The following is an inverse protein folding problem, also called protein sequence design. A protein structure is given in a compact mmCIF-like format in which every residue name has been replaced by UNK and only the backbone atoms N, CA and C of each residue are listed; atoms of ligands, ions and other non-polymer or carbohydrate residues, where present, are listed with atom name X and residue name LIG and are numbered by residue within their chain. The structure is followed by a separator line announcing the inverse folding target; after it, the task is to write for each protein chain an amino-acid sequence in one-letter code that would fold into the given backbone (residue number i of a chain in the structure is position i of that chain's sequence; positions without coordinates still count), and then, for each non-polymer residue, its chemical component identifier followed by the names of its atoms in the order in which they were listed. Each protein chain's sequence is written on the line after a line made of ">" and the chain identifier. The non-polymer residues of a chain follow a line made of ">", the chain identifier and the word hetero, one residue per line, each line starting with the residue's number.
data_IF_720709027460
#
_entry.id   IF_720709027460
#
_cell.length_a   1.000
_cell.length_b   1.000
_cell.length_c   1.000
_cell.angle_alpha   90.00
_cell.angle_beta   90.00
_cell.angle_gamma   90.00
#
_symmetry.space_group_name_H-M   'P 1'
#
loop_
_entity.id
_entity.type
_entity.pdbx_description
1 polymer ?
#
# COMPACT_ATOMS: atom_id res chain seq x y z
N UNK A 1 -31.20 29.32 -3.54
CA UNK A 1 -30.02 29.73 -2.03
C UNK A 1 -30.17 28.54 -1.06
N UNK A 2 -31.37 28.28 -0.59
CA UNK A 2 -31.60 27.16 0.25
C UNK A 2 -30.64 25.93 -0.21
N UNK A 3 -31.19 25.61 -1.77
CA UNK A 3 -30.33 23.77 -1.97
C UNK A 3 -29.50 23.58 -1.60
N UNK A 4 -28.63 24.74 -2.29
CA UNK A 4 -26.76 24.77 -2.37
C UNK A 4 -26.32 24.55 -1.03
N UNK A 5 -27.16 25.54 -0.51
CA UNK A 5 -26.55 25.21 1.07
C UNK A 5 -26.83 24.25 1.89
N UNK A 6 -28.48 23.64 1.79
CA UNK A 6 -28.08 22.53 1.87
C UNK A 6 -27.08 21.35 2.04
N UNK A 7 -26.72 21.21 0.39
CA UNK A 7 -26.03 20.16 -0.28
C UNK A 7 -24.67 20.74 0.74
N UNK A 8 -24.28 21.67 0.68
CA UNK A 8 -22.96 21.58 1.17
C UNK A 8 -22.81 21.49 3.15
N UNK A 9 -23.89 21.70 3.61
CA UNK A 9 -23.89 20.79 4.78
C UNK A 9 -23.86 19.69 4.83
N UNK A 10 -24.64 18.95 3.63
CA UNK A 10 -24.69 17.19 3.91
C UNK A 10 -23.09 16.95 3.58
N UNK A 11 -22.73 17.70 2.41
CA UNK A 11 -20.93 17.16 2.26
C UNK A 11 -20.27 17.56 3.55
N UNK A 12 -20.57 18.50 4.55
CA UNK A 12 -19.61 18.66 5.43
C UNK A 12 -19.83 17.78 6.91
N UNK A 13 -21.45 17.53 6.73
CA UNK A 13 -21.65 16.32 7.89
C UNK A 13 -20.93 15.11 7.70
N UNK A 14 -20.99 14.69 6.32
CA UNK A 14 -20.80 13.10 6.07
C UNK A 14 -18.65 13.13 5.86
N UNK A 15 -18.07 14.50 5.97
CA UNK A 15 -16.95 14.74 5.72
C UNK A 15 -16.34 14.04 7.48
N UNK A 16 -17.12 15.26 8.08
CA UNK A 16 -16.87 14.87 9.68
C UNK A 16 -17.28 13.53 10.65
N UNK A 17 -18.58 12.67 9.92
CA UNK A 17 -18.38 11.02 9.72
C UNK A 17 -17.31 10.20 9.51
N UNK A 18 -16.99 10.60 8.38
CA UNK A 18 -15.76 10.04 7.72
C UNK A 18 -14.12 10.12 8.76
N UNK A 19 -13.88 11.32 9.40
CA UNK A 19 -13.01 11.38 10.23
C UNK A 19 -12.79 11.13 11.43
N UNK A 20 -14.18 10.02 11.97
CA UNK A 20 -14.61 9.84 13.30
C UNK A 20 -14.77 8.35 12.72
N UNK A 21 -14.84 7.72 11.51
CA UNK A 21 -15.10 6.48 11.19
C UNK A 21 -13.57 5.06 11.07
N UNK A 22 -14.28 4.69 12.22
CA UNK A 22 -13.29 3.71 12.28
C UNK A 22 -12.53 2.44 11.66
N UNK A 23 -14.08 1.73 11.13
CA UNK A 23 -14.00 0.79 9.94
C UNK A 23 -13.32 1.17 8.55
N UNK A 24 -13.15 0.54 7.99
CA UNK A 24 -12.53 0.30 6.54
C UNK A 24 -13.95 0.02 5.75
N UNK A 25 -15.13 -0.25 5.98
CA UNK A 25 -16.17 -0.61 5.22
C UNK A 25 -16.53 0.56 5.35
N UNK A 26 -16.95 1.41 6.56
CA UNK A 26 -17.49 2.19 6.51
C UNK A 26 -17.14 3.60 5.97
N UNK A 27 -15.43 3.30 6.03
CA UNK A 27 -14.81 4.74 5.16
C UNK A 27 -15.06 4.40 3.76
N UNK A 28 -14.49 3.08 3.30
CA UNK A 28 -15.10 2.98 1.65
C UNK A 28 -16.53 3.13 1.18
N UNK A 29 -17.48 3.35 1.94
CA UNK A 29 -18.65 3.80 1.82
C UNK A 29 -19.33 5.18 1.45
N UNK A 30 -18.50 5.60 2.64
CA UNK A 30 -18.99 6.68 2.90
C UNK A 30 -18.05 7.90 2.06
N UNK A 31 -16.67 7.26 1.65
CA UNK A 31 -15.71 8.06 0.52
C UNK A 31 -16.98 8.04 -0.98
N UNK A 32 -16.93 6.73 -1.14
CA UNK A 32 -18.18 7.05 -2.33
C UNK A 32 -19.21 7.61 -2.44
N UNK A 33 -20.14 7.40 -1.62
CA UNK A 33 -21.21 8.33 -1.50
C UNK A 33 -20.98 9.78 -1.46
N UNK A 34 -19.62 10.25 -0.65
CA UNK A 34 -19.52 11.76 -0.74
C UNK A 34 -18.77 11.88 -2.31
N UNK A 35 -18.51 11.17 -2.98
CA UNK A 35 -17.86 11.17 -4.32
C UNK A 35 -18.78 11.68 -5.32
N UNK A 36 -19.86 10.81 -5.35
CA UNK A 36 -20.92 10.94 -6.23
C UNK A 36 -21.71 11.82 -6.59
N UNK A 37 -21.34 13.06 -5.23
CA UNK A 37 -22.40 14.12 -4.88
C UNK A 37 -21.64 15.57 -5.62
N UNK A 38 -21.31 15.07 -6.58
CA UNK A 38 -20.77 16.07 -7.99
C UNK A 38 -18.79 16.63 -7.39
N UNK A 39 -18.66 17.65 -7.77
CA UNK A 39 -17.97 18.45 -8.23
C UNK A 39 -17.14 18.75 -6.70
N UNK A 40 -18.07 19.64 -5.90
CA UNK A 40 -18.02 20.44 -4.35
C UNK A 40 -17.56 19.58 -3.71
N UNK A 41 -18.08 18.17 -3.34
CA UNK A 41 -18.10 16.97 -3.09
C UNK A 41 -16.99 16.37 -3.08
N UNK A 42 -16.05 15.96 -4.69
CA UNK A 42 -15.09 15.66 -4.72
C UNK A 42 -13.98 16.35 -4.14
N UNK A 43 -14.12 17.96 -4.36
CA UNK A 43 -12.76 19.47 -3.67
C UNK A 43 -13.13 18.74 -2.17
N UNK A 44 -14.22 18.64 -1.67
CA UNK A 44 -13.82 18.32 -0.07
C UNK A 44 -13.10 17.04 0.02
N UNK A 45 -13.58 15.88 -0.94
CA UNK A 45 -12.49 15.11 0.47
C UNK A 45 -11.36 15.13 -0.28
N UNK A 46 -10.83 16.03 -1.73
CA UNK A 46 -9.42 16.59 -2.13
C UNK A 46 -8.63 17.77 -0.73
N UNK A 47 -9.52 18.04 -0.41
CA UNK A 47 -9.47 19.16 0.81
C UNK A 47 -9.09 18.35 2.13
N UNK A 48 -10.16 17.43 2.51
CA UNK A 48 -10.13 16.80 3.47
C UNK A 48 -7.95 15.50 3.57
N UNK A 49 -7.76 15.28 2.49
CA UNK A 49 -6.38 14.50 2.14
C UNK A 49 -5.31 15.51 2.22
N UNK A 50 -5.66 16.86 1.93
CA UNK A 50 -4.21 17.93 2.12
C UNK A 50 -4.32 18.45 3.18
N UNK A 51 -5.71 18.22 3.50
CA UNK A 51 -5.50 18.87 5.17
C UNK A 51 -5.00 17.93 6.76
N UNK A 52 -5.20 16.27 6.52
CA UNK A 52 -4.12 15.34 6.42
C UNK A 52 -3.04 15.17 6.57
N UNK A 53 -2.80 15.40 5.52
CA UNK A 53 -1.26 15.01 4.97
C UNK A 53 -0.71 16.29 4.98
N UNK A 54 -0.51 17.36 4.51
CA UNK A 54 0.12 18.42 4.29
C UNK A 54 0.18 19.77 5.45
N UNK A 55 -1.23 19.68 5.95
CA UNK A 55 -1.22 20.68 7.26
C UNK A 55 -0.89 20.09 8.18
N UNK A 56 -1.55 19.01 8.71
CA UNK A 56 -1.83 17.88 10.26
C UNK A 56 -0.65 17.23 10.21
N UNK A 57 0.14 16.54 8.80
CA UNK A 57 1.03 16.10 8.99
C UNK A 57 0.55 14.40 9.73
N UNK A 58 -0.88 14.04 10.02
CA UNK A 58 -1.30 12.91 10.62
C UNK A 58 0.03 11.45 10.24
N UNK A 59 -0.21 10.70 10.88
CA UNK A 59 0.43 9.36 10.64
C UNK A 59 -0.34 8.49 10.01
N UNK A 60 0.15 7.72 8.60
CA UNK A 60 -0.49 7.36 7.69
C UNK A 60 -1.32 6.43 7.98
N UNK A 61 -2.87 6.49 7.73
CA UNK A 61 -3.90 5.11 7.64
C UNK A 61 -4.87 4.64 6.53
N UNK A 62 -5.42 4.15 6.83
CA UNK A 62 -6.06 3.66 5.46
C UNK A 62 -6.86 4.84 4.88
N UNK A 63 -7.86 5.55 5.64
CA UNK A 63 -8.28 6.78 5.17
C UNK A 63 -7.48 7.66 3.73
N UNK A 64 -6.45 7.59 4.00
CA UNK A 64 -5.49 8.60 3.15
C UNK A 64 -5.38 7.68 1.73
N UNK A 65 -4.75 6.26 2.26
CA UNK A 65 -5.08 5.57 0.76
C UNK A 65 -6.24 5.32 -0.11
N UNK A 66 -7.67 5.38 0.55
CA UNK A 66 -8.90 5.17 0.05
C UNK A 66 -9.15 6.77 -0.94
N UNK A 67 -8.94 7.64 0.43
CA UNK A 67 -8.99 9.10 -0.29
C UNK A 67 -7.98 8.99 -1.58
N UNK A 68 -6.54 8.90 -1.70
CA UNK A 68 -5.89 8.88 -2.90
C UNK A 68 -6.22 8.02 -4.05
N UNK A 69 -6.68 7.01 -3.50
CA UNK A 69 -7.05 6.29 -4.57
C UNK A 69 -8.43 6.84 -5.52
N UNK A 70 -9.12 7.08 -4.83
CA UNK A 70 -10.07 7.31 -5.56
C UNK A 70 -10.51 8.77 -5.82
N UNK A 71 -9.79 9.67 -5.57
CA UNK A 71 -9.52 10.87 -6.50
C UNK A 71 -8.57 10.73 -7.33
N UNK A 72 -7.62 10.03 -7.32
CA UNK A 72 -6.64 9.25 -8.84
C UNK A 72 -7.51 8.84 -9.93
N UNK A 73 -7.99 8.20 -9.27
CA UNK A 73 -9.10 7.52 -10.66
C UNK A 73 -10.16 8.69 -11.12
N UNK A 74 -10.67 9.80 -10.83
CA UNK A 74 -11.45 10.62 -10.64
C UNK A 74 -11.61 11.07 -12.37
N UNK A 75 -13.33 10.99 -12.32
CA UNK A 75 -13.07 11.45 -14.21
C UNK A 75 -12.78 12.69 -14.78
N UNK A 76 -12.98 13.68 -13.12
CA UNK A 76 -12.71 15.50 -13.52
C UNK A 76 -11.26 15.81 -13.78
N UNK A 77 -11.09 16.35 -14.63
CA UNK A 77 -9.68 16.57 -15.08
C UNK A 77 -8.95 18.06 -13.89
N UNK A 78 -10.01 18.28 -13.21
CA UNK A 78 -9.60 19.94 -12.46
C UNK A 78 -8.63 19.17 -11.39
N UNK A 79 -9.81 17.78 -11.02
CA UNK A 79 -9.57 17.09 -9.07
C UNK A 79 -7.98 16.25 -9.45
N UNK A 80 -8.23 16.02 -10.66
CA UNK A 80 -6.44 14.71 -11.23
C UNK A 80 -5.73 16.26 -11.12
N UNK A 81 -5.73 17.02 -11.70
CA UNK A 81 -4.75 18.17 -11.78
C UNK A 81 -4.31 18.82 -10.42
N UNK A 82 -5.45 19.13 -9.54
CA UNK A 82 -5.63 20.00 -8.32
C UNK A 82 -4.66 18.41 -7.38
N UNK A 83 -4.68 17.41 -7.72
CA UNK A 83 -3.98 16.04 -6.87
C UNK A 83 -2.84 16.15 -7.46
N UNK A 84 -2.40 16.24 -8.68
CA UNK A 84 -1.08 16.06 -8.97
C UNK A 84 -0.22 17.49 -8.16
N UNK A 85 -1.01 18.38 -8.24
CA UNK A 85 -0.60 19.83 -7.78
C UNK A 85 -0.09 19.78 -6.32
N UNK A 86 -0.43 19.13 -5.78
CA UNK A 86 -1.14 18.80 -4.01
C UNK A 86 0.18 17.75 -3.80
N UNK A 87 0.06 16.69 -4.36
CA UNK A 87 1.03 15.45 -4.52
C UNK A 87 1.95 14.89 -5.57
N UNK A 88 2.41 15.73 -6.31
CA UNK A 88 3.41 15.54 -7.67
C UNK A 88 4.03 14.00 -7.36
N UNK A 89 4.88 13.85 -6.38
CA UNK A 89 5.51 12.48 -6.14
C UNK A 89 4.67 11.30 -5.89
N UNK A 90 3.20 11.50 -5.98
CA UNK A 90 2.09 10.68 -4.73
C UNK A 90 1.56 11.33 -3.83
N UNK A 91 0.84 10.04 -3.23
CA UNK A 91 0.60 10.29 -1.62
C UNK A 91 1.54 10.48 -0.49
N UNK A 92 2.83 10.19 -0.95
CA UNK A 92 4.22 10.40 -0.15
C UNK A 92 5.00 10.93 -0.48
N UNK A 93 5.98 11.99 -0.02
CA UNK A 93 7.15 12.31 -0.58
C UNK A 93 8.10 11.70 0.16
N UNK A 94 8.96 10.80 -0.49
CA UNK A 94 10.01 9.89 -0.53
C UNK A 94 10.95 10.34 -0.72
N UNK A 95 11.50 10.52 0.63
CA UNK A 95 13.02 11.20 1.10
C UNK A 95 14.30 10.81 0.64
N UNK A 96 13.82 9.45 -0.59
CA UNK A 96 14.76 8.27 -0.70
C UNK A 96 15.55 8.31 -2.31
N UNK A 97 16.37 7.89 -2.91
CA UNK A 97 16.81 7.43 -3.79
C UNK A 97 16.01 7.21 -5.32
N UNK A 98 15.31 6.24 -4.69
CA UNK A 98 13.96 5.66 -4.93
C UNK A 98 12.66 5.83 -5.12
N UNK A 99 12.87 7.14 -4.85
CA UNK A 99 11.06 8.02 -4.94
C UNK A 99 10.56 7.76 -6.58
N UNK A 100 11.25 7.57 -7.25
CA UNK A 100 10.77 7.32 -9.14
C UNK A 100 10.14 6.04 -9.06
N UNK A 101 10.52 4.75 -8.26
CA UNK A 101 10.19 3.34 -8.11
C UNK A 101 9.41 3.28 -7.11
N UNK A 102 8.79 4.19 -6.13
CA UNK A 102 7.61 4.50 -5.46
C UNK A 102 6.55 4.74 -6.06
N UNK A 103 6.80 5.44 -6.71
CA UNK A 103 5.70 6.44 -7.92
C UNK A 103 5.08 5.40 -8.45
N UNK A 104 5.81 4.84 -9.13
CA UNK A 104 5.49 3.66 -9.74
C UNK A 104 4.64 2.50 -9.27
N UNK A 105 5.58 2.10 -8.69
CA UNK A 105 4.52 1.17 -7.01
C UNK A 105 3.45 1.65 -6.97
N UNK A 106 3.01 2.48 -6.06
CA UNK A 106 1.73 3.11 -5.90
C UNK A 106 0.63 2.99 -6.92
N UNK A 107 1.30 3.97 -8.45
CA UNK A 107 0.35 3.69 -9.57
C UNK A 107 -0.12 2.53 -9.81
N UNK A 108 1.20 1.45 -10.01
CA UNK A 108 0.42 0.27 -10.16
C UNK A 108 -0.27 -0.61 -9.02
N UNK A 109 -0.20 -0.83 -7.79
CA UNK A 109 -1.06 -1.01 -6.89
C UNK A 109 -2.67 0.10 -6.69
N UNK A 110 -2.43 1.34 -6.90
CA UNK A 110 -4.04 1.99 -7.15
C UNK A 110 -4.69 1.42 -8.54
N UNK A 111 -4.18 0.54 -9.86
CA UNK A 111 -4.56 -0.03 -11.10
C UNK A 111 -4.65 -0.75 -10.44
N UNK A 112 -4.28 -2.07 -9.30
CA UNK A 112 -4.50 -3.28 -8.58
C UNK A 112 -3.82 -4.07 -9.63
N UNK A 113 -3.02 -3.65 -10.23
CA UNK A 113 -1.89 -4.82 -11.05
C UNK A 113 -0.87 -5.32 -10.04
N UNK A 114 -1.32 -6.38 -9.27
CA UNK A 114 -0.13 -6.42 -8.33
C UNK A 114 0.87 -7.69 -8.62
N UNK A 115 0.83 -8.23 -9.41
CA UNK A 115 1.87 -8.71 -10.42
C UNK A 115 3.02 -8.31 -10.75
N UNK A 116 2.60 -6.93 -11.50
CA UNK A 116 3.71 -5.84 -11.57
C UNK A 116 4.37 -5.23 -10.48
N UNK A 117 3.31 -4.97 -9.80
CA UNK A 117 3.53 -4.50 -8.54
C UNK A 117 4.31 -4.98 -7.67
N UNK A 118 4.49 -6.53 -7.26
CA UNK A 118 5.10 -7.34 -7.06
C UNK A 118 6.71 -7.60 -7.53
N UNK A 119 6.40 -7.67 -9.01
CA UNK A 119 7.83 -7.51 -9.57
C UNK A 119 8.30 -6.28 -9.25
N UNK A 120 8.26 -5.16 -9.35
CA UNK A 120 8.53 -3.83 -9.09
C UNK A 120 9.56 -3.77 -7.57
N UNK A 121 8.56 -4.45 -7.32
CA UNK A 121 9.16 -4.17 -5.41
C UNK A 121 10.32 -5.13 -5.03
N UNK A 122 10.47 -6.36 -5.85
CA UNK A 122 11.55 -7.19 -5.63
C UNK A 122 12.69 -6.42 -6.49
N UNK A 123 12.56 -5.80 -7.54
CA UNK A 123 13.73 -4.90 -8.10
C UNK A 123 14.07 -3.62 -7.10
N UNK A 124 13.27 -3.15 -6.76
CA UNK A 124 13.48 -1.96 -6.21
C UNK A 124 14.24 -2.34 -4.81
N UNK A 125 13.59 -3.50 -4.10
CA UNK A 125 14.30 -4.28 -2.97
C UNK A 125 15.50 -4.76 -3.31
N UNK A 126 16.52 -5.30 -4.48
CA UNK A 126 17.57 -4.87 -5.65
C UNK A 126 18.27 -4.15 -5.44
N UNK A 127 17.93 -2.89 -5.53
CA UNK A 127 18.25 -1.43 -6.00
C UNK A 127 18.51 -1.02 -4.91
N UNK A 128 17.79 -1.28 -3.66
CA UNK A 128 18.26 -0.76 -2.20
C UNK A 128 19.43 -1.01 -1.89
N UNK A 129 19.79 -2.06 -2.18
CA UNK A 129 21.14 -2.75 -2.05
C UNK A 129 22.01 -2.34 -2.77
N UNK A 130 22.14 -2.07 -3.41
CA UNK A 130 23.20 -1.70 -4.99
C UNK A 130 23.14 -2.88 -5.76
N UNK A 131 22.26 -3.80 -6.09
CA UNK A 131 22.59 -4.64 -7.22
C UNK A 131 21.46 -4.04 -8.38
N UNK A 132 21.95 -3.94 -9.58
CA UNK A 132 21.32 -3.03 -11.24
C UNK A 132 21.82 -4.31 -12.22
N UNK A 133 21.15 -3.81 -13.33
CA UNK A 133 21.45 -4.66 -14.62
C UNK A 133 22.71 -5.36 -14.83
N UNK A 134 23.84 -4.74 -13.99
CA UNK A 134 24.79 -5.12 -14.37
C UNK A 134 25.56 -5.97 -13.18
N UNK A 135 24.99 -6.25 -12.62
CA UNK A 135 24.91 -7.34 -11.12
C UNK A 135 25.15 -9.02 -12.21
N UNK A 136 25.58 -9.77 -11.13
CA UNK A 136 25.85 -11.09 -11.59
C UNK A 136 24.49 -11.86 -10.98
N UNK A 137 23.59 -11.08 -10.15
CA UNK A 137 22.74 -11.80 -9.77
C UNK A 137 21.38 -10.54 -9.37
N UNK A 138 19.94 -10.70 -9.45
CA UNK A 138 18.83 -10.17 -9.66
C UNK A 138 17.67 -10.68 -8.32
N UNK A 139 18.43 -11.20 -7.27
CA UNK A 139 17.85 -11.60 -6.07
C UNK A 139 18.77 -11.53 -4.93
N UNK A 140 18.29 -11.67 -3.57
CA UNK A 140 19.13 -10.93 -2.29
C UNK A 140 19.57 -12.12 -1.47
N UNK A 141 20.50 -12.08 -0.94
CA UNK A 141 21.04 -12.76 0.61
C UNK A 141 20.51 -12.00 1.11
N UNK A 142 20.39 -12.83 3.00
CA UNK A 142 19.89 -12.10 3.93
C UNK A 142 20.59 -11.45 4.62
N UNK A 143 22.09 -11.39 4.21
CA UNK A 143 23.45 -10.66 4.65
C UNK A 143 22.63 -8.86 3.63
N UNK A 144 21.94 -9.53 2.38
CA UNK A 144 21.83 -7.77 2.11
C UNK A 144 20.46 -7.03 2.60
N UNK A 145 19.73 -7.62 3.10
CA UNK A 145 18.75 -7.20 4.17
C UNK A 145 19.12 -6.02 5.46
N UNK A 146 20.06 -6.18 5.71
CA UNK A 146 20.56 -5.10 7.02
C UNK A 146 20.63 -3.80 6.14
N UNK A 147 20.99 -4.03 4.70
CA UNK A 147 20.89 -2.37 3.96
C UNK A 147 20.20 -1.98 3.38
N UNK A 148 19.03 -2.34 3.96
CA UNK A 148 17.77 -1.31 2.96
C UNK A 148 17.77 -0.73 4.22
N UNK A 149 17.69 0.77 3.98
CA UNK A 149 17.07 1.35 4.99
C UNK A 149 15.82 1.32 5.71
N UNK A 150 15.31 2.11 6.87
CA UNK A 150 14.22 1.86 7.54
C UNK A 150 13.14 2.39 6.73
N UNK A 151 13.28 4.01 6.60
CA UNK A 151 12.62 4.49 5.20
C UNK A 151 11.96 3.76 4.50
N UNK A 152 12.85 2.95 3.75
CA UNK A 152 12.56 2.53 2.23
C UNK A 152 11.63 1.56 2.40
N UNK A 153 12.07 0.59 3.78
CA UNK A 153 11.00 -0.69 3.91
C UNK A 153 9.37 -0.60 4.73
N UNK A 154 9.84 0.76 5.26
CA UNK A 154 8.73 1.85 5.95
C UNK A 154 7.77 2.01 4.72
N UNK A 155 8.03 2.25 3.65
CA UNK A 155 7.72 3.07 2.31
C UNK A 155 7.09 2.14 0.98
N UNK A 156 7.58 0.56 1.37
CA UNK A 156 6.93 0.00 0.07
C UNK A 156 6.09 -0.86 1.11
N UNK A 157 6.37 -1.13 2.74
CA UNK A 157 5.48 -1.73 3.31
C UNK A 157 3.77 -1.21 3.02
N UNK A 158 3.90 0.36 3.29
CA UNK A 158 3.43 1.59 3.68
C UNK A 158 2.26 1.31 2.45
N UNK A 159 2.90 0.91 1.21
CA UNK A 159 2.09 1.23 -0.18
C UNK A 159 1.53 -0.12 -0.10
N UNK A 160 1.92 -1.19 0.09
CA UNK A 160 1.13 -2.18 0.35
C UNK A 160 -0.40 -2.30 0.64
N UNK A 161 0.46 -1.96 2.16
CA UNK A 161 -0.80 -1.80 2.84
C UNK A 161 -1.88 -1.03 2.64
N UNK A 162 -1.66 0.42 2.35
CA UNK A 162 -2.87 1.37 1.66
C UNK A 162 -3.75 0.91 0.85
N UNK A 163 -3.45 0.01 -0.28
CA UNK A 163 -3.86 -0.13 -1.23
C UNK A 163 -4.42 -1.71 -1.68
N UNK A 164 -3.56 -2.14 -0.66
CA UNK A 164 -4.27 -3.68 -0.56
C UNK A 164 -5.54 -3.25 1.14
N UNK A 165 -5.80 -2.77 0.90
CA UNK A 165 -7.02 -2.37 2.13
C UNK A 165 -6.29 -3.02 3.34
N UNK A 166 -5.38 -3.42 4.04
CA UNK A 166 -4.45 -3.84 5.10
C UNK A 166 -4.09 -4.84 4.73
N UNK A 167 -4.49 -5.35 2.99
CA UNK A 167 -4.23 -7.24 3.71
C UNK A 167 -3.03 -7.88 2.82
N UNK A 168 -2.48 -7.01 2.14
CA UNK A 168 -0.78 -7.06 1.88
C UNK A 168 0.46 -6.46 2.70
N UNK A 169 1.31 -6.64 2.25
CA UNK A 169 3.04 -5.81 2.75
C UNK A 169 3.15 -6.84 4.34
N UNK A 170 4.80 -6.73 3.98
CA UNK A 170 5.78 -7.48 4.91
C UNK A 170 5.50 -7.31 6.20
N UNK A 171 4.52 -6.29 6.97
CA UNK A 171 4.13 -6.29 8.14
C UNK A 171 3.06 -7.49 8.37
N UNK A 172 2.13 -7.17 7.33
CA UNK A 172 0.89 -8.16 7.26
C UNK A 172 1.46 -9.70 7.27
N UNK A 173 2.05 -9.61 6.95
CA UNK A 173 2.87 -11.19 7.02
C UNK A 173 4.00 -11.67 8.13
N UNK A 174 4.36 -10.78 8.81
CA UNK A 174 5.40 -11.07 10.04
C UNK A 174 4.26 -11.30 11.06
N UNK A 175 3.28 -10.59 10.93
CA UNK A 175 1.95 -10.12 12.10
C UNK A 175 1.23 -11.94 11.97
N UNK A 176 1.04 -12.17 10.86
CA UNK A 176 0.67 -13.82 11.15
C UNK A 176 1.68 -14.90 11.57
N UNK A 177 3.18 -14.20 10.75
CA UNK A 177 4.16 -15.33 11.26
C UNK A 177 4.27 -15.37 12.88
N UNK A 178 4.56 -14.67 13.29
CA UNK A 178 4.72 -13.99 15.24
C UNK A 178 3.28 -14.93 15.46
N UNK A 179 2.09 -14.45 15.09
CA UNK A 179 1.32 -15.05 15.36
C UNK A 179 0.73 -16.61 15.77
N UNK A 180 1.45 -17.52 14.68
CA UNK A 180 1.87 -18.79 14.43
C UNK A 180 2.91 -18.95 15.24
N UNK A 181 3.14 -18.45 16.16
CA UNK A 181 5.00 -18.94 17.13
C UNK A 181 6.11 -19.24 16.45
N UNK A 182 6.13 -18.14 15.12
CA UNK A 182 7.19 -18.13 14.35
C UNK A 182 7.51 -19.15 13.55
N UNK A 183 6.26 -20.41 13.04
CA UNK A 183 6.43 -21.36 12.69
C UNK A 183 6.05 -21.18 10.83
N UNK A 184 6.53 -21.19 9.56
CA UNK A 184 7.13 -21.00 8.53
C UNK A 184 5.73 -22.00 7.68
N UNK A 185 5.97 -23.47 8.43
CA UNK A 185 4.52 -24.07 7.02
C UNK A 185 3.23 -23.39 7.42
N UNK A 186 2.79 -23.02 9.27
CA UNK A 186 1.62 -22.30 9.29
C UNK A 186 1.63 -20.91 8.57
N UNK A 187 2.98 -20.39 8.61
CA UNK A 187 2.34 -18.77 7.52
C UNK A 187 2.39 -19.14 6.21
N UNK A 188 3.04 -20.35 5.49
CA UNK A 188 2.94 -20.59 4.21
C UNK A 188 1.36 -21.04 3.88
N UNK A 189 0.75 -21.94 4.46
CA UNK A 189 -0.58 -22.11 4.07
C UNK A 189 -1.40 -21.00 4.73
N UNK A 190 -0.76 -20.14 5.30
CA UNK A 190 -2.30 -18.75 5.69
C UNK A 190 -2.00 -18.04 5.00
N UNK A 191 -1.21 -17.89 4.27
CA UNK A 191 -0.91 -16.59 3.38
C UNK A 191 -1.25 -17.15 2.07
N UNK A 192 -1.12 -18.04 2.07
CA UNK A 192 -1.23 -19.07 0.36
C UNK A 192 -0.83 -19.15 -0.70
N UNK A 193 0.74 -19.26 0.25
CA UNK A 193 1.92 -20.01 -0.49
C UNK A 193 2.07 -21.22 -0.58
N UNK A 194 1.68 -21.91 0.03
CA UNK A 194 1.27 -23.43 0.20
C UNK A 194 -0.18 -23.82 -0.38
N UNK A 195 -0.77 -25.07 -1.03
CA UNK A 195 -2.00 -25.67 -0.99
C UNK A 195 -1.62 -27.13 -0.81
N UNK A 196 -2.34 -27.46 0.12
CA UNK A 196 -2.17 -28.95 0.38
C UNK A 196 -1.20 -29.23 0.59
N UNK A 197 -0.13 -28.69 1.89
CA UNK A 197 1.06 -28.66 1.95
C UNK A 197 2.00 -28.53 0.49
N UNK A 198 1.82 -28.56 -0.99
CA UNK A 198 2.38 -27.88 -2.06
C UNK A 198 2.59 -26.72 -2.13
N UNK A 199 3.93 -26.34 -2.45
CA UNK A 199 4.37 -25.05 -2.76
C UNK A 199 3.62 -24.41 -4.35
N UNK A 200 3.10 -23.12 -4.16
CA UNK A 200 2.84 -22.38 -5.35
C UNK A 200 3.63 -22.23 -5.90
N UNK A 201 3.64 -22.89 -7.52
CA UNK A 201 3.92 -22.19 -9.02
C UNK A 201 3.88 -20.73 -9.43
N UNK A 202 4.67 -19.91 -9.32
CA UNK A 202 5.13 -18.26 -10.01
C UNK A 202 5.00 -18.47 -11.40
N UNK A 203 4.27 -17.65 -11.99
CA UNK A 203 3.15 -16.40 -11.59
C UNK A 203 1.72 -17.45 -11.24
N UNK A 204 1.28 -18.01 -11.99
CA UNK A 204 0.17 -18.90 -12.49
C UNK A 204 -0.55 -19.52 -11.04
N UNK A 205 0.12 -20.28 -10.39
CA UNK A 205 -0.53 -20.38 -8.99
C UNK A 205 -0.87 -19.49 -7.61
N UNK A 206 -0.44 -18.07 -8.02
CA UNK A 206 -0.63 -17.15 -7.09
C UNK A 206 -1.87 -16.42 -7.67
N UNK A 207 -2.84 -15.51 -6.28
CA UNK A 207 -4.24 -14.51 -6.84
C UNK A 207 -3.33 -13.37 -6.68
N UNK A 208 -3.55 -12.97 -8.16
CA UNK A 208 -2.95 -11.31 -7.98
C UNK A 208 -4.00 -10.52 -8.30
N UNK A 209 -5.10 -10.65 -6.80
CA UNK A 209 -6.10 -9.68 -6.64
C UNK A 209 -6.57 -9.53 -5.00
N UNK A 210 -7.88 -8.65 -5.21
CA UNK A 210 -7.85 -8.65 -3.42
C UNK A 210 -8.22 -9.71 -2.85
N UNK A 211 -8.99 -10.68 -3.57
CA UNK A 211 -9.41 -12.01 -2.44
C UNK A 211 -8.43 -12.51 -2.69
N UNK A 212 -7.13 -12.80 -2.73
CA UNK A 212 -5.99 -13.44 -2.14
C UNK A 212 -6.25 -13.30 -0.50
N UNK A 213 -5.37 -14.30 -0.31
CA UNK A 213 -5.58 -14.01 1.71
C UNK A 213 -4.44 -12.85 2.31
N UNK A 214 -4.98 -12.97 3.07
CA UNK A 214 -4.30 -11.89 4.09
C UNK A 214 -2.55 -12.39 4.07
N UNK A 215 -1.53 -11.25 3.90
CA UNK A 215 -0.06 -11.68 3.98
C UNK A 215 0.26 -12.01 2.40
N UNK A 216 -0.89 -12.51 1.08
CA UNK A 216 -0.31 -13.19 0.33
C UNK A 216 0.41 -12.42 -0.46
N UNK A 217 0.48 -11.29 -0.52
CA UNK A 217 1.69 -10.74 -1.31
C UNK A 217 2.21 -9.03 -0.80
N UNK A 218 3.25 -8.84 -0.78
CA UNK A 218 4.37 -9.03 -1.96
C UNK A 218 4.77 -10.53 -1.77
N UNK A 219 5.45 -11.24 -2.74
CA UNK A 219 5.97 -12.28 -2.63
C UNK A 219 7.81 -12.21 -1.82
N UNK A 220 8.27 -13.46 -1.15
CA UNK A 220 9.45 -13.47 -1.01
C UNK A 220 10.18 -14.83 -2.21
N UNK A 221 11.05 -15.22 -2.85
CA UNK A 221 11.80 -16.51 -3.22
C UNK A 221 11.64 -17.20 -2.48
N UNK A 222 11.15 -18.36 -2.00
CA UNK A 222 11.68 -19.27 -1.54
C UNK A 222 12.64 -20.84 -1.54
N UNK A 223 12.68 -20.91 -2.99
CA UNK A 223 13.79 -21.61 -3.56
C UNK A 223 14.94 -21.65 -3.22
N UNK A 224 15.00 -20.57 -2.49
CA UNK A 224 16.25 -20.41 -1.55
C UNK A 224 16.82 -20.50 -0.32
N UNK A 225 15.30 -20.69 0.14
CA UNK A 225 14.99 -21.12 1.94
C UNK A 225 14.96 -19.52 2.73
N UNK A 226 14.39 -19.44 4.02
CA UNK A 226 13.59 -18.84 4.48
C UNK A 226 14.26 -17.75 4.97
N UNK A 227 15.88 -17.30 4.87
CA UNK A 227 16.79 -16.75 5.39
C UNK A 227 16.39 -15.14 4.98
N UNK A 228 16.09 -14.84 3.81
CA UNK A 228 16.11 -13.43 3.60
C UNK A 228 14.46 -13.05 3.95
N UNK A 229 13.67 -13.79 3.76
CA UNK A 229 12.04 -13.37 4.49
C UNK A 229 12.04 -13.14 5.93
N UNK A 230 13.35 -14.49 6.90
CA UNK A 230 13.15 -14.13 8.21
C UNK A 230 14.02 -12.84 8.53
N UNK A 231 15.15 -12.55 8.07
CA UNK A 231 16.10 -11.30 8.04
C UNK A 231 14.89 -10.10 8.18
N UNK A 232 14.42 -10.04 6.83
CA UNK A 232 13.02 -9.38 6.39
C UNK A 232 12.33 -8.81 7.52
N UNK A 233 11.78 -10.15 8.11
CA UNK A 233 10.57 -10.11 9.45
C UNK A 233 11.35 -9.55 10.92
N UNK A 234 12.98 -9.63 10.73
CA UNK A 234 13.37 -9.00 12.12
C UNK A 234 14.23 -8.11 11.39
N UNK A 235 13.96 -7.43 10.35
CA UNK A 235 14.38 -6.14 10.81
C UNK A 235 13.89 -5.18 11.67
N UNK A 236 15.05 -4.16 11.83
CA UNK A 236 15.20 -3.21 13.48
C UNK A 236 13.44 -2.45 13.05
N UNK A 237 13.02 -1.85 12.01
CA UNK A 237 12.25 -1.08 12.09
C UNK A 237 10.90 -1.45 12.18
N UNK A 238 10.48 -2.91 12.26
CA UNK A 238 9.75 -3.72 13.06
C UNK A 238 9.26 -3.61 14.76
N UNK A 239 9.95 -2.85 15.39
CA UNK A 239 10.25 -2.87 16.57
C UNK A 239 10.40 -1.43 17.03
N UNK A 240 10.85 -0.19 16.35
CA UNK A 240 10.47 1.11 16.59
C UNK A 240 9.02 1.70 16.43
#
# INVERSE_FOLDING_TARGET
>A
MDQKLSNHLLILNKIVELEHSISLSQQISLVQQIYVNGLEAQEALLELLVKRRNIQKLPFDSLDGILFEKLYNSQSNFIQQSLKSYFPHGLMDFSSSCNIEYKHLQTLLIQKQYQKADHLTQLSLCKLVGLDHNSKRNWLYFTDIPLISSDDLKNIDLLWRLYSREKFGFSSQRQIWLANDCDWEKLWMQIGWKREGIACRYPSEFTWNINAPKGHLPLSNQLRGMQVLSALFNHTFWNE
#
